data_IF_000308812686
#
_entry.id   IF_000308812686
#
_cell.length_a   1.000
_cell.length_b   1.000
_cell.length_c   1.000
_cell.angle_alpha   90.00
_cell.angle_beta   90.00
_cell.angle_gamma   90.00
#
_symmetry.space_group_name_H-M   'P 1'
#
loop_
_entity.id
_entity.type
_entity.pdbx_description
1 polymer ?
#
# COMPACT_ATOMS: atom_id res chain seq x y z
N UNK A 1 38.03 32.64 -30.52
CA UNK A 1 36.67 31.28 -30.55
C UNK A 1 36.15 31.68 -29.43
N UNK A 2 34.64 31.97 -29.54
CA UNK A 2 33.61 31.72 -28.86
C UNK A 2 33.47 30.16 -28.40
N UNK A 3 33.37 29.42 -27.55
CA UNK A 3 32.59 28.26 -26.84
C UNK A 3 31.47 28.46 -26.93
N UNK A 4 30.96 27.47 -27.99
CA UNK A 4 29.77 27.36 -27.74
C UNK A 4 29.29 27.39 -26.42
N UNK A 5 28.01 28.29 -26.14
CA UNK A 5 27.37 27.93 -24.62
C UNK A 5 26.22 26.61 -25.07
N UNK A 6 26.62 25.72 -24.95
CA UNK A 6 25.42 24.17 -25.09
C UNK A 6 24.40 24.79 -24.12
N UNK A 7 23.51 25.25 -24.68
CA UNK A 7 21.98 25.67 -24.05
C UNK A 7 21.58 24.15 -23.04
N UNK A 8 21.81 23.94 -21.73
CA UNK A 8 21.78 22.83 -21.31
C UNK A 8 19.81 22.83 -21.72
N UNK A 9 19.96 21.62 -22.43
CA UNK A 9 18.39 21.27 -22.64
C UNK A 9 17.49 20.51 -21.17
N UNK A 10 16.98 21.50 -21.10
CA UNK A 10 16.11 20.97 -19.84
C UNK A 10 15.36 19.14 -19.71
N UNK A 11 15.78 18.49 -18.71
CA UNK A 11 15.80 16.66 -18.51
C UNK A 11 14.02 16.74 -18.50
N UNK A 12 13.26 15.79 -19.00
CA UNK A 12 11.80 15.16 -18.35
C UNK A 12 11.37 15.78 -17.02
N UNK A 13 12.34 15.51 -16.05
CA UNK A 13 12.47 15.64 -14.90
C UNK A 13 12.15 17.53 -14.40
N UNK A 14 12.94 18.27 -14.74
CA UNK A 14 13.07 19.97 -14.51
C UNK A 14 11.72 19.98 -15.23
N UNK A 15 11.31 19.55 -16.56
CA UNK A 15 10.10 20.06 -17.19
C UNK A 15 9.16 19.60 -16.47
N UNK A 16 8.65 18.45 -16.17
CA UNK A 16 7.63 17.99 -14.78
C UNK A 16 7.40 18.79 -13.95
N UNK A 17 8.70 19.26 -13.22
CA UNK A 17 8.75 19.53 -12.12
C UNK A 17 8.25 21.13 -12.50
N UNK A 18 8.77 21.97 -13.15
CA UNK A 18 8.20 23.20 -13.80
C UNK A 18 6.96 23.43 -14.10
N UNK A 19 6.29 22.40 -14.31
CA UNK A 19 4.77 22.35 -14.89
C UNK A 19 4.26 22.21 -13.67
N UNK A 20 4.36 21.63 -13.19
CA UNK A 20 3.91 21.14 -11.74
C UNK A 20 3.67 22.47 -10.71
N UNK A 21 4.89 23.08 -10.65
CA UNK A 21 4.87 24.54 -9.66
C UNK A 21 4.02 25.04 -10.15
N UNK A 22 4.01 25.54 -11.28
CA UNK A 22 2.98 26.72 -11.95
C UNK A 22 1.84 26.66 -12.04
N UNK A 23 1.50 25.29 -11.66
CA UNK A 23 -0.15 24.49 -11.93
C UNK A 23 -0.63 24.69 -10.74
N UNK A 24 0.61 24.09 -9.83
CA UNK A 24 0.14 23.83 -7.86
C UNK A 24 -0.32 25.02 -7.23
N UNK A 25 0.82 26.18 -7.92
CA UNK A 25 0.53 27.28 -7.12
C UNK A 25 -0.47 28.43 -7.43
N UNK A 26 -0.95 28.15 -8.82
CA UNK A 26 -2.63 28.23 -9.44
C UNK A 26 -3.60 28.15 -8.29
N UNK A 27 -3.45 26.71 -8.29
CA UNK A 27 -4.21 26.32 -7.30
C UNK A 27 -4.36 26.79 -5.67
N UNK A 28 -2.96 26.92 -5.40
CA UNK A 28 -2.79 27.06 -4.05
C UNK A 28 -3.34 28.64 -3.58
N UNK A 29 -3.22 29.84 -4.73
CA UNK A 29 -3.88 31.16 -4.64
C UNK A 29 -5.32 30.41 -5.06
N UNK A 30 -6.31 30.01 -5.50
CA UNK A 30 -7.72 29.83 -5.45
C UNK A 30 -7.87 29.94 -4.56
N UNK A 31 -7.31 28.33 -3.20
CA UNK A 31 -7.75 27.85 -2.11
C UNK A 31 -7.47 28.52 -0.74
N UNK A 32 -6.40 29.31 -1.00
CA UNK A 32 -5.88 30.59 0.22
C UNK A 32 -6.85 31.49 0.21
N UNK A 33 -7.39 31.98 -0.19
CA UNK A 33 -8.74 32.52 0.38
C UNK A 33 -10.27 31.92 0.72
N UNK A 34 -10.27 30.74 0.39
CA UNK A 34 -11.41 29.96 1.29
C UNK A 34 -11.23 29.61 2.71
N UNK A 35 -12.78 29.46 3.13
CA UNK A 35 -12.85 29.26 4.09
C UNK A 35 -12.98 27.60 4.78
N UNK A 36 -11.35 27.34 5.44
CA UNK A 36 -11.02 25.91 5.61
C UNK A 36 -11.88 24.93 5.53
N UNK A 37 -12.98 24.72 6.55
CA UNK A 37 -13.81 24.28 7.52
C UNK A 37 -14.91 24.04 6.47
N UNK A 38 -15.37 25.20 6.07
CA UNK A 38 -16.57 25.11 4.61
C UNK A 38 -15.89 23.92 3.42
N UNK A 39 -14.47 23.95 3.21
CA UNK A 39 -14.11 23.18 1.97
C UNK A 39 -14.19 22.01 2.38
N UNK A 40 -13.11 21.93 3.30
CA UNK A 40 -12.88 20.63 3.72
C UNK A 40 -14.37 19.88 4.04
N UNK A 41 -15.16 20.48 4.75
CA UNK A 41 -16.57 19.70 4.94
C UNK A 41 -17.40 19.38 3.87
N UNK A 42 -17.36 20.46 2.83
CA UNK A 42 -17.86 20.25 1.44
C UNK A 42 -17.09 19.09 1.08
N UNK A 43 -15.89 18.63 0.51
CA UNK A 43 -15.05 17.64 0.27
C UNK A 43 -15.27 16.63 0.91
N UNK A 44 -15.69 16.48 2.15
CA UNK A 44 -16.26 15.04 2.75
C UNK A 44 -17.29 14.67 2.33
N UNK A 45 -18.73 15.91 2.14
CA UNK A 45 -19.74 15.83 1.86
C UNK A 45 -19.60 15.32 0.24
N UNK A 46 -19.07 15.60 -0.49
CA UNK A 46 -18.77 14.63 -1.58
C UNK A 46 -18.74 13.64 -1.78
N UNK A 47 -17.54 13.29 -0.88
CA UNK A 47 -16.38 11.96 -0.80
C UNK A 47 -18.09 10.99 -0.34
N UNK A 48 -18.69 11.17 0.48
CA UNK A 48 -19.95 10.15 1.23
C UNK A 48 -20.86 9.98 0.33
N UNK A 49 -20.67 10.33 -0.67
CA UNK A 49 -21.95 10.73 -2.07
C UNK A 49 -21.07 9.98 -3.03
N UNK A 50 -19.93 9.41 -3.76
CA UNK A 50 -19.53 8.78 -4.75
C UNK A 50 -20.29 7.73 -4.83
N UNK A 51 -20.27 6.98 -3.99
CA UNK A 51 -20.62 5.46 -4.39
C UNK A 51 -22.66 5.07 -4.52
N UNK A 52 -22.90 6.29 -3.98
CA UNK A 52 -24.31 6.49 -4.38
C UNK A 52 -24.80 7.00 -5.54
N UNK A 53 -23.90 7.72 -6.41
CA UNK A 53 -24.63 9.10 -7.52
C UNK A 53 -24.08 8.03 -8.97
N UNK A 54 -23.28 6.86 -8.79
CA UNK A 54 -22.85 6.54 -9.92
C UNK A 54 -22.23 7.05 -10.83
N UNK A 55 -21.82 8.35 -10.51
CA UNK A 55 -21.28 9.55 -11.22
C UNK A 55 -19.58 9.19 -12.08
N UNK A 56 -19.60 8.33 -13.01
CA UNK A 56 -18.01 7.74 -13.12
C UNK A 56 -17.04 8.84 -14.27
N UNK A 57 -17.52 10.17 -14.10
CA UNK A 57 -16.66 11.23 -14.70
C UNK A 57 -16.35 12.49 -13.46
N UNK A 58 -16.61 12.03 -12.34
CA UNK A 58 -16.21 13.33 -11.22
C UNK A 58 -15.59 12.14 -10.10
N UNK A 59 -15.63 11.09 -9.82
CA UNK A 59 -15.43 10.02 -8.72
C UNK A 59 -13.48 9.65 -8.36
N UNK A 60 -13.10 10.76 -8.53
CA UNK A 60 -11.86 10.57 -8.53
C UNK A 60 -11.30 11.17 -7.08
N UNK A 61 -11.51 10.04 -5.98
CA UNK A 61 -11.89 10.28 -4.84
C UNK A 61 -10.19 10.67 -3.90
N UNK A 62 -9.07 10.28 -4.23
CA UNK A 62 -7.79 10.66 -4.11
C UNK A 62 -7.74 12.28 -4.37
N UNK A 63 -8.49 12.78 -5.45
CA UNK A 63 -8.32 14.17 -5.92
C UNK A 63 -9.07 15.09 -4.63
N UNK A 64 -10.31 14.60 -4.07
CA UNK A 64 -10.83 15.15 -3.00
C UNK A 64 -10.09 14.96 -1.66
N UNK A 65 -9.50 14.16 -1.55
CA UNK A 65 -8.70 13.69 -0.50
C UNK A 65 -7.38 14.98 -0.35
N UNK A 66 -6.64 15.04 -1.62
CA UNK A 66 -5.68 15.95 -1.80
C UNK A 66 -6.61 17.22 -1.57
N UNK A 67 -7.42 17.60 -2.07
CA UNK A 67 -8.07 18.60 -1.86
C UNK A 67 -7.96 19.11 -0.37
N UNK A 68 -8.88 17.91 0.46
CA UNK A 68 -8.50 18.65 2.19
C UNK A 68 -7.07 18.67 2.19
N UNK A 69 -6.34 17.61 1.78
CA UNK A 69 -4.59 18.33 2.50
C UNK A 69 -4.01 19.93 1.93
N UNK A 70 -4.45 19.74 0.82
CA UNK A 70 -4.31 21.65 0.77
C UNK A 70 -5.18 22.67 1.55
N UNK A 71 -6.19 22.26 1.32
CA UNK A 71 -7.18 23.25 2.19
C UNK A 71 -6.93 23.33 3.76
N UNK A 72 -6.41 22.09 4.46
CA UNK A 72 -5.60 22.40 5.34
C UNK A 72 -4.41 23.05 5.66
N UNK A 73 -3.49 22.75 4.62
CA UNK A 73 -2.37 23.44 4.72
C UNK A 73 -2.13 24.91 4.21
N UNK A 74 -3.21 25.51 3.55
CA UNK A 74 -3.12 26.72 2.70
C UNK A 74 -4.23 27.63 2.96
N UNK A 75 -5.57 27.53 3.55
CA UNK A 75 -6.47 27.75 3.81
C UNK A 75 -6.61 28.62 4.68
N UNK A 76 -6.38 29.91 4.32
CA UNK A 76 -6.50 31.24 5.86
C UNK A 76 -7.76 32.01 5.55
N UNK A 77 -8.31 31.96 4.32
CA UNK A 77 -9.35 32.99 4.38
C UNK A 77 -10.93 32.39 4.91
N UNK A 78 -12.12 33.02 4.64
CA UNK A 78 -13.26 33.46 4.88
C UNK A 78 -14.50 33.17 3.80
N UNK A 79 -13.70 32.61 2.58
CA UNK A 79 -14.89 32.92 1.70
C UNK A 79 -15.49 31.61 1.04
N UNK A 80 -16.68 31.16 0.97
CA UNK A 80 -17.42 30.48 0.68
C UNK A 80 -17.39 30.44 -0.90
N UNK A 81 -17.00 29.62 -2.03
CA UNK A 81 -16.72 29.51 -3.32
C UNK A 81 -18.24 28.75 -3.65
N UNK A 82 -19.18 28.94 -5.01
CA UNK A 82 -20.29 28.22 -5.62
C UNK A 82 -19.85 26.77 -5.83
N UNK A 83 -20.66 26.02 -5.96
CA UNK A 83 -19.91 24.25 -6.17
C UNK A 83 -19.61 24.49 -8.02
N UNK A 84 -20.04 25.70 -8.63
CA UNK A 84 -18.73 25.92 -9.75
C UNK A 84 -17.23 25.78 -9.60
N UNK A 85 -17.27 26.89 -8.81
CA UNK A 85 -15.84 27.17 -8.47
C UNK A 85 -15.11 25.97 -7.96
N UNK A 86 -15.90 25.13 -7.07
CA UNK A 86 -14.90 24.00 -6.37
C UNK A 86 -14.95 23.02 -7.50
N UNK A 87 -16.02 22.80 -8.34
CA UNK A 87 -15.84 21.56 -9.94
C UNK A 87 -14.73 22.30 -10.06
N UNK A 88 -14.46 23.74 -10.79
CA UNK A 88 -13.45 23.84 -11.13
C UNK A 88 -12.07 23.77 -10.31
N UNK A 89 -11.70 23.75 -9.10
CA UNK A 89 -10.99 23.29 -8.33
C UNK A 89 -10.21 21.94 -8.41
N UNK A 90 -11.12 21.15 -8.37
CA UNK A 90 -10.78 19.52 -8.27
C UNK A 90 -10.37 19.26 -9.57
N UNK A 91 -11.32 19.66 -11.05
CA UNK A 91 -10.30 19.50 -11.99
C UNK A 91 -9.45 20.13 -12.62
N UNK A 92 -8.68 21.51 -11.89
CA UNK A 92 -7.54 21.53 -12.10
C UNK A 92 -6.44 20.42 -10.81
N UNK A 93 -6.91 20.43 -10.14
CA UNK A 93 -6.10 19.29 -9.10
C UNK A 93 -5.99 18.15 -10.17
N UNK A 94 -7.02 17.74 -10.61
CA UNK A 94 -6.87 16.16 -11.64
C UNK A 94 -6.25 16.46 -12.26
N UNK A 95 -6.40 17.79 -13.19
CA UNK A 95 -5.20 17.92 -14.26
C UNK A 95 -3.28 18.09 -13.95
N UNK A 96 -3.25 18.33 -12.82
CA UNK A 96 -2.00 18.27 -11.81
C UNK A 96 -1.12 16.97 -12.53
N UNK A 97 -1.66 15.76 -13.10
CA UNK A 97 -1.03 14.55 -13.09
C UNK A 97 -0.67 15.02 -15.20
N UNK A 98 -0.91 15.30 -15.61
CA UNK A 98 -0.45 16.28 -16.95
C UNK A 98 1.10 16.37 -17.07
N UNK A 99 1.67 17.32 -15.59
CA UNK A 99 3.34 16.90 -15.31
C UNK A 99 3.59 15.86 -16.10
N UNK A 100 3.49 14.74 -16.07
CA UNK A 100 3.71 13.50 -16.45
C UNK A 100 4.18 13.48 -18.03
N UNK A 101 3.61 14.71 -18.80
CA UNK A 101 3.63 14.23 -20.33
C UNK A 101 5.25 14.12 -20.95
N UNK A 102 6.24 15.12 -19.72
CA UNK A 102 7.53 15.17 -20.57
C UNK A 102 8.25 13.78 -20.47
N UNK A 103 7.44 12.76 -19.57
CA UNK A 103 7.59 11.29 -19.62
C UNK A 103 6.95 10.08 -20.75
N UNK A 104 6.42 10.91 -21.49
CA UNK A 104 5.54 10.29 -22.58
C UNK A 104 6.40 10.62 -23.92
N UNK A 105 7.08 11.50 -23.65
CA UNK A 105 8.58 10.97 -25.10
C UNK A 105 9.18 10.28 -25.59
N UNK A 106 9.17 9.93 -27.00
CA UNK A 106 9.49 8.72 -27.60
C UNK A 106 11.20 7.89 -27.18
N UNK A 107 11.56 8.69 -26.36
CA UNK A 107 12.88 7.85 -25.92
C UNK A 107 12.79 7.78 -24.25
N UNK A 108 11.79 7.96 -24.03
CA UNK A 108 11.51 7.49 -22.33
C UNK A 108 10.46 5.88 -22.14
N UNK A 109 10.62 5.48 -21.42
CA UNK A 109 9.29 4.13 -21.22
C UNK A 109 8.24 4.98 -20.87
N UNK A 110 7.03 5.00 -21.02
CA UNK A 110 5.83 5.80 -20.99
C UNK A 110 5.14 4.47 -19.79
N UNK A 111 5.78 3.62 -19.62
CA UNK A 111 5.05 2.60 -18.59
C UNK A 111 5.09 2.60 -17.56
N UNK A 112 6.42 3.32 -17.18
CA UNK A 112 7.26 4.04 -15.91
C UNK A 112 6.66 5.10 -15.31
N UNK A 113 6.17 6.10 -16.07
CA UNK A 113 5.10 7.32 -15.69
C UNK A 113 4.04 7.23 -15.61
N UNK A 114 2.88 6.01 -16.19
CA UNK A 114 1.78 5.51 -16.48
C UNK A 114 1.00 4.62 -14.77
N UNK A 115 2.56 3.91 -14.65
CA UNK A 115 2.27 3.23 -13.50
C UNK A 115 2.47 4.21 -11.94
N UNK A 116 2.80 5.54 -11.92
CA UNK A 116 2.81 6.22 -10.82
C UNK A 116 1.32 6.86 -11.29
N UNK A 117 0.34 6.95 -11.68
CA UNK A 117 -0.67 7.65 -12.17
C UNK A 117 -1.81 6.46 -11.23
N UNK A 118 -1.34 5.30 -12.42
CA UNK A 118 -2.46 3.62 -11.95
C UNK A 118 -2.20 3.66 -10.02
N UNK A 119 -0.86 3.77 -9.73
CA UNK A 119 -0.84 3.52 -8.43
C UNK A 119 -1.69 4.64 -7.53
N UNK A 120 -1.67 5.67 -7.57
CA UNK A 120 -2.41 6.33 -7.09
C UNK A 120 -3.92 6.34 -6.89
N UNK A 121 -4.24 5.61 -8.24
CA UNK A 121 -6.20 5.33 -8.29
C UNK A 121 -6.07 4.13 -7.51
N UNK A 122 -5.59 2.89 -7.78
CA UNK A 122 -5.53 1.88 -7.38
C UNK A 122 -5.49 1.43 -5.73
N UNK A 123 -4.88 2.63 -5.01
CA UNK A 123 -4.91 3.01 -3.48
C UNK A 123 -6.17 2.91 -2.95
N UNK A 124 -7.23 3.55 -3.75
CA UNK A 124 -8.50 3.75 -3.34
C UNK A 124 -9.36 2.70 -3.61
N UNK A 125 -8.39 2.11 -4.50
CA UNK A 125 -9.46 0.73 -5.04
C UNK A 125 -9.62 -0.79 -4.05
N UNK A 126 -9.01 -0.66 -2.47
CA UNK A 126 -9.03 -1.77 -1.78
C UNK A 126 -10.29 -2.37 -1.98
N UNK A 127 -10.29 -3.77 -2.20
CA UNK A 127 -11.73 -4.64 -2.19
C UNK A 127 -11.64 -4.80 -0.65
N UNK A 128 -12.78 -4.51 -0.22
CA UNK A 128 -13.37 -4.89 1.23
C UNK A 128 -12.73 -6.59 1.66
N UNK A 129 -12.88 -7.44 0.89
CA UNK A 129 -12.50 -8.96 1.48
C UNK A 129 -10.91 -9.14 1.45
N UNK A 130 -10.15 -7.64 0.41
CA UNK A 130 -8.95 -7.80 0.88
C UNK A 130 -8.60 -7.20 2.37
N UNK A 131 -9.31 -6.18 2.54
CA UNK A 131 -9.12 -5.61 3.98
C UNK A 131 -9.23 -6.52 5.09
N UNK A 132 -10.21 -7.59 4.90
CA UNK A 132 -10.55 -8.48 6.01
C UNK A 132 -9.04 -9.43 5.71
N UNK A 133 -8.97 -10.03 5.36
CA UNK A 133 -8.18 -10.85 4.79
C UNK A 133 -6.53 -10.29 5.69
N UNK A 134 -6.25 -9.20 4.89
CA UNK A 134 -5.30 -8.15 5.64
C UNK A 134 -4.87 -7.78 6.75
N UNK A 135 -6.38 -7.59 7.45
CA UNK A 135 -6.55 -7.55 8.94
C UNK A 135 -6.22 -9.35 9.99
N UNK A 136 -6.93 -10.10 9.25
CA UNK A 136 -6.98 -11.40 9.62
C UNK A 136 -5.42 -11.93 9.96
N UNK A 137 -4.50 -11.40 8.74
CA UNK A 137 -3.40 -11.66 8.61
C UNK A 137 -2.44 -11.00 9.89
N UNK A 138 -2.01 -9.99 9.60
CA UNK A 138 -1.56 -9.00 10.40
C UNK A 138 -1.54 -9.62 11.83
N UNK A 139 -2.96 -9.65 12.48
CA UNK A 139 -3.30 -10.74 13.27
C UNK A 139 -2.57 -12.06 13.75
N UNK A 140 -2.39 -13.03 13.01
CA UNK A 140 -2.11 -14.08 12.77
C UNK A 140 -0.19 -14.03 12.49
N UNK A 141 0.18 -12.66 11.58
CA UNK A 141 1.76 -12.95 12.39
C UNK A 141 2.07 -12.19 13.21
N UNK A 142 1.53 -10.84 13.77
CA UNK A 142 1.89 -10.36 14.87
C UNK A 142 1.51 -10.54 15.78
N UNK A 143 -0.18 -10.70 16.19
CA UNK A 143 -0.32 -10.76 17.73
C UNK A 143 0.22 -11.61 18.69
N UNK A 144 1.16 -12.76 18.37
CA UNK A 144 1.76 -13.54 18.78
C UNK A 144 2.87 -12.90 19.71
N UNK A 145 3.47 -11.87 19.06
CA UNK A 145 5.17 -11.15 19.43
C UNK A 145 4.75 -10.23 20.57
N UNK A 146 5.23 -10.82 21.44
CA UNK A 146 5.41 -10.02 22.93
C UNK A 146 6.21 -8.65 22.65
N UNK A 147 6.75 -8.64 22.14
CA UNK A 147 7.81 -7.08 21.98
C UNK A 147 6.51 -6.51 21.15
N UNK A 148 5.81 -6.44 19.89
CA UNK A 148 5.45 -6.13 18.97
C UNK A 148 4.10 -5.60 19.88
N UNK A 149 3.98 -6.11 20.77
CA UNK A 149 2.92 -6.07 21.26
C UNK A 149 2.60 -4.98 22.71
N UNK A 150 3.59 -5.26 23.49
CA UNK A 150 3.68 -4.54 24.50
C UNK A 150 4.48 -2.95 23.94
N UNK A 151 4.87 -2.75 22.95
CA UNK A 151 5.36 -1.77 21.80
C UNK A 151 3.80 -1.01 21.95
N UNK A 152 3.09 -1.38 21.29
CA UNK A 152 1.47 -1.06 20.63
C UNK A 152 0.81 -0.42 21.61
N UNK A 153 1.04 -1.63 22.74
CA UNK A 153 -0.10 -0.97 24.72
C UNK A 153 0.35 0.02 24.99
N UNK A 154 2.08 0.08 25.15
CA UNK A 154 2.88 1.46 25.33
C UNK A 154 2.61 2.72 25.14
N UNK A 155 2.23 2.90 23.87
CA UNK A 155 2.24 3.77 22.40
C UNK A 155 0.77 4.57 22.49
N UNK A 156 0.04 3.44 22.41
CA UNK A 156 -1.28 3.60 21.84
C UNK A 156 -2.64 3.10 22.40
N UNK A 157 -1.78 2.42 23.45
CA UNK A 157 -2.94 2.13 25.05
C UNK A 157 -3.61 0.62 24.37
N UNK A 158 -3.36 -0.02 23.06
CA UNK A 158 -3.99 -1.15 23.13
C UNK A 158 -3.41 -2.21 22.45
N UNK A 159 -3.66 -3.60 22.36
CA UNK A 159 -2.84 -4.69 22.02
C UNK A 159 -3.51 -5.11 20.47
N UNK A 160 -2.56 -5.38 19.85
CA UNK A 160 -2.43 -5.74 18.74
C UNK A 160 -3.79 -6.67 18.36
N UNK A 161 -4.17 -7.78 18.73
CA UNK A 161 -5.61 -8.47 18.86
C UNK A 161 -6.55 -7.53 19.20
N UNK A 162 -6.48 -6.67 20.00
CA UNK A 162 -7.72 -5.55 19.80
C UNK A 162 -7.83 -5.17 19.39
N UNK A 163 -6.50 -4.28 18.62
CA UNK A 163 -6.99 -3.59 17.37
C UNK A 163 -7.27 -4.28 16.05
N UNK A 164 -7.10 -5.31 15.93
CA UNK A 164 -7.34 -6.28 14.45
C UNK A 164 -8.71 -6.28 14.57
N UNK A 165 -8.99 -6.89 16.02
CA UNK A 165 -10.49 -7.31 16.13
C UNK A 165 -11.59 -5.96 16.54
N UNK A 166 -11.50 -4.76 16.38
CA UNK A 166 -12.07 -3.92 16.66
C UNK A 166 -11.91 -3.27 15.27
N UNK A 167 -11.02 -3.17 14.11
CA UNK A 167 -10.95 -3.07 12.91
C UNK A 167 -11.84 -3.85 11.75
N UNK A 168 -12.15 -5.18 12.55
CA UNK A 168 -12.63 -6.35 11.73
C UNK A 168 -14.34 -5.77 12.08
N UNK A 169 -14.82 -5.72 13.06
CA UNK A 169 -16.23 -5.02 13.27
C UNK A 169 -16.38 -3.99 12.25
N UNK A 170 -15.56 -3.23 12.44
CA UNK A 170 -15.81 -1.80 11.68
C UNK A 170 -16.08 -1.97 10.31
N UNK A 171 -15.17 -2.94 9.33
CA UNK A 171 -14.74 -3.51 8.42
C UNK A 171 -16.44 -3.80 7.87
N UNK A 172 -16.86 -4.84 9.17
CA UNK A 172 -18.47 -5.27 8.95
C UNK A 172 -19.64 -4.18 8.51
N UNK A 173 -19.25 -2.71 9.79
CA UNK A 173 -20.30 -1.95 9.44
C UNK A 173 -20.30 -1.20 8.22
N UNK A 174 -18.83 -0.98 7.60
CA UNK A 174 -18.49 -0.38 6.23
C UNK A 174 -18.69 -1.06 5.49
N UNK A 175 -18.91 -2.26 5.34
CA UNK A 175 -19.66 -3.32 4.29
C UNK A 175 -21.08 -3.50 3.93
N UNK A 176 -21.57 -2.56 4.78
CA UNK A 176 -23.52 -2.52 5.22
C UNK A 176 -23.87 -1.32 4.49
N UNK A 177 -22.64 -0.26 3.99
CA UNK A 177 -22.64 0.84 3.57
C UNK A 177 -22.69 1.03 2.61
N UNK A 178 -24.10 1.44 1.20
CA UNK A 178 -24.35 2.32 0.21
C UNK A 178 -23.48 3.50 -0.03
N UNK A 179 -22.68 4.41 0.96
CA UNK A 179 -22.20 5.59 1.18
C UNK A 179 -20.92 5.23 0.58
N UNK A 180 -19.88 6.39 0.06
CA UNK A 180 -18.75 6.37 0.22
C UNK A 180 -18.04 6.95 1.09
N UNK A 181 -18.64 6.97 2.55
CA UNK A 181 -18.16 7.31 3.79
C UNK A 181 -19.32 6.85 4.88
N UNK A 182 -18.79 6.08 5.86
CA UNK A 182 -19.51 5.41 6.88
C UNK A 182 -19.33 5.90 8.45
N UNK A 183 -20.41 6.39 8.98
CA UNK A 183 -21.06 6.46 10.30
C UNK A 183 -20.46 5.39 10.87
N UNK A 184 -19.63 5.46 11.97
CA UNK A 184 -19.69 4.27 12.94
C UNK A 184 -20.51 4.14 13.59
N UNK A 185 -21.27 3.17 14.13
CA UNK A 185 -22.06 3.21 15.33
C UNK A 185 -21.25 2.43 16.63
N UNK A 186 -21.49 3.25 17.31
CA UNK A 186 -20.31 3.28 18.58
C UNK A 186 -21.44 2.30 19.57
N UNK A 187 -22.40 2.61 19.57
CA UNK A 187 -23.53 1.78 20.35
C UNK A 187 -23.19 -0.21 20.15
N UNK A 188 -23.53 -0.55 18.43
CA UNK A 188 -23.26 -1.67 18.09
C UNK A 188 -21.66 -2.38 18.33
N UNK A 189 -20.78 -1.28 17.94
CA UNK A 189 -19.54 -1.81 18.58
C UNK A 189 -18.96 -1.64 19.77
N UNK A 190 -19.75 -1.40 20.51
CA UNK A 190 -19.64 -1.51 21.63
C UNK A 190 -20.10 -2.89 22.20
N UNK A 191 -21.28 -3.49 21.77
CA UNK A 191 -21.91 -4.81 21.89
C UNK A 191 -21.40 -5.08 21.23
N UNK A 192 -20.80 -5.35 20.33
CA UNK A 192 -19.93 -6.72 19.38
C UNK A 192 -18.95 -6.99 19.81
N UNK A 193 -18.05 -5.98 20.53
CA UNK A 193 -16.43 -5.80 21.23
C UNK A 193 -16.39 -6.18 22.83
N UNK A 194 -17.94 -6.21 23.58
CA UNK A 194 -17.88 -6.34 25.23
C UNK A 194 -17.27 -7.48 25.37
N UNK A 195 -17.98 -9.01 24.20
CA UNK A 195 -17.30 -10.11 25.15
C UNK A 195 -15.66 -10.17 25.22
N UNK A 196 -14.78 -9.38 24.53
CA UNK A 196 -13.62 -9.72 23.90
C UNK A 196 -12.86 -8.31 24.05
N UNK A 197 -13.51 -7.07 24.36
CA UNK A 197 -12.56 -5.60 24.33
C UNK A 197 -13.30 -5.10 25.37
N UNK A 198 -12.45 -3.99 26.11
CA UNK A 198 -12.77 -3.01 27.38
C UNK A 198 -13.15 -1.90 26.08
N UNK A 199 -14.10 -1.08 26.77
CA UNK A 199 -14.74 0.03 26.60
C UNK A 199 -13.61 1.15 25.80
N UNK A 200 -12.63 0.99 26.96
CA UNK A 200 -11.42 1.89 26.83
C UNK A 200 -10.65 1.82 26.18
N UNK A 201 -10.97 0.78 25.46
CA UNK A 201 -9.74 -0.03 24.27
C UNK A 201 -10.21 0.69 22.73
N UNK A 202 -11.61 0.70 22.84
CA UNK A 202 -11.77 1.78 21.74
C UNK A 202 -12.15 2.84 21.94
N UNK A 203 -12.18 3.35 22.70
CA UNK A 203 -11.60 4.81 22.92
C UNK A 203 -10.05 5.14 21.95
N UNK A 204 -9.52 4.13 22.86
CA UNK A 204 -7.53 4.67 22.42
C UNK A 204 -8.02 4.46 21.18
N UNK A 205 -8.23 3.17 20.71
CA UNK A 205 -8.18 3.26 19.13
C UNK A 205 -8.78 4.62 18.50
N UNK A 206 -9.67 4.80 18.73
CA UNK A 206 -10.24 6.40 18.07
C UNK A 206 -9.70 7.39 18.27
N UNK A 207 -8.86 7.50 19.27
CA UNK A 207 -8.27 8.76 19.68
C UNK A 207 -6.86 8.63 18.97
N UNK A 208 -6.15 7.39 18.75
CA UNK A 208 -5.33 6.89 17.92
C UNK A 208 -5.53 6.98 16.57
N UNK A 209 -6.78 7.20 15.99
CA UNK A 209 -6.75 6.79 14.56
C UNK A 209 -7.79 7.89 14.21
N UNK A 210 -8.17 8.57 14.87
CA UNK A 210 -9.48 9.55 13.67
C UNK A 210 -8.52 10.96 14.00
N UNK A 211 -9.09 11.63 13.21
CA UNK A 211 -8.80 12.85 13.36
C UNK A 211 -10.29 14.36 13.10
N UNK A 212 -10.42 15.65 14.11
CA UNK A 212 -11.14 16.47 14.14
C UNK A 212 -10.67 17.71 12.69
N UNK A 213 -11.42 18.32 12.23
CA UNK A 213 -10.97 19.52 10.86
C UNK A 213 -9.88 20.29 11.80
N UNK A 214 -9.89 20.92 12.71
CA UNK A 214 -9.07 21.74 13.38
C UNK A 214 -8.09 21.13 13.66
N UNK A 215 -7.88 19.37 13.61
CA UNK A 215 -6.44 19.25 14.00
C UNK A 215 -5.79 18.67 12.51
N UNK A 216 -6.45 18.63 11.47
CA UNK A 216 -5.94 18.14 10.28
C UNK A 216 -4.55 19.50 9.62
N UNK A 217 -4.58 21.04 10.12
CA UNK A 217 -3.09 21.55 9.62
C UNK A 217 -1.93 21.16 10.73
N UNK A 218 -2.19 20.88 11.73
CA UNK A 218 -1.10 20.63 12.68
C UNK A 218 -0.99 19.41 12.26
N UNK A 219 -1.70 18.60 11.83
CA UNK A 219 -1.57 16.94 11.32
C UNK A 219 -0.46 16.77 10.09
N UNK A 220 -1.02 17.76 8.94
CA UNK A 220 -0.29 17.57 7.71
C UNK A 220 1.01 18.59 8.18
N UNK A 221 1.22 19.28 9.03
CA UNK A 221 2.58 20.19 9.07
C UNK A 221 3.86 19.16 8.86
N UNK A 222 3.50 17.95 9.54
CA UNK A 222 4.70 17.06 9.78
C UNK A 222 4.83 16.23 7.81
N UNK A 223 4.20 16.46 7.37
CA UNK A 223 3.83 15.83 5.85
C UNK A 223 4.91 16.83 5.02
N UNK A 224 4.94 17.93 5.40
CA UNK A 224 5.32 18.60 3.79
C UNK A 224 6.60 18.84 3.39
N UNK A 225 7.83 17.99 3.78
CA UNK A 225 8.49 17.15 3.11
C UNK A 225 8.25 16.66 2.00
N UNK A 226 6.72 16.26 1.16
CA UNK A 226 6.12 15.84 0.57
C UNK A 226 5.01 16.75 -0.57
N UNK A 227 6.04 18.08 -0.43
CA UNK A 227 4.97 19.19 -0.92
C UNK A 227 5.52 19.93 -1.75
N UNK A 228 6.99 19.49 -2.27
CA UNK A 228 7.83 20.79 -2.65
C UNK A 228 8.32 20.24 -4.25
N UNK A 229 7.95 18.40 -4.74
CA UNK A 229 8.28 17.93 -6.14
C UNK A 229 7.30 17.62 -6.43
N UNK A 230 6.97 17.29 -7.86
CA UNK A 230 6.08 16.65 -8.38
C UNK A 230 5.71 15.21 -8.03
N UNK A 231 6.40 14.96 -7.89
CA UNK A 231 6.64 13.25 -7.05
C UNK A 231 5.15 13.39 -5.88
N UNK A 232 5.45 14.38 -5.45
CA UNK A 232 4.26 14.29 -3.94
C UNK A 232 3.19 14.03 -4.40
N UNK A 233 2.69 14.71 -5.65
CA UNK A 233 1.68 14.06 -6.07
C UNK A 233 0.62 12.88 -6.05
N UNK A 234 1.73 12.18 -6.60
CA UNK A 234 0.94 10.95 -6.58
C UNK A 234 1.66 9.64 -5.40
N UNK A 235 2.17 10.31 -4.13
CA UNK A 235 2.19 9.60 -2.91
C UNK A 235 0.77 9.55 -2.19
N UNK A 236 0.29 8.65 -1.47
CA UNK A 236 -0.34 8.26 -0.86
C UNK A 236 -0.83 9.10 0.40
N UNK A 237 -1.74 9.56 0.35
CA UNK A 237 -2.37 10.47 1.19
C UNK A 237 -2.05 10.10 3.22
N UNK A 238 -1.34 11.57 3.45
CA UNK A 238 -1.10 10.77 4.99
C UNK A 238 -2.35 10.11 6.07
N UNK A 239 -3.31 10.85 5.72
CA UNK A 239 -5.27 10.65 6.13
C UNK A 239 -5.27 9.29 6.09
N UNK A 240 -3.91 8.30 5.60
CA UNK A 240 -4.44 6.81 5.95
C UNK A 240 -4.16 6.58 6.64
N UNK A 241 -3.38 7.39 8.46
CA UNK A 241 -3.06 7.08 9.29
C UNK A 241 -4.09 7.50 10.19
N UNK A 242 -5.29 8.49 9.56
CA UNK A 242 -6.35 9.10 10.67
C UNK A 242 -7.38 8.52 9.73
N UNK A 243 -7.69 7.62 9.67
CA UNK A 243 -8.86 7.04 8.14
C UNK A 243 -10.14 7.36 8.68
N UNK A 244 -10.51 7.48 10.14
CA UNK A 244 -11.31 8.36 10.69
C UNK A 244 -11.71 9.85 11.04
N UNK A 245 -12.51 10.13 10.70
CA UNK A 245 -13.43 12.25 11.37
C UNK A 245 -13.99 11.47 12.66
N UNK A 246 -13.82 12.64 13.47
CA UNK A 246 -14.73 12.92 14.68
C UNK A 246 -14.84 13.96 15.00
N UNK A 247 -16.35 14.06 14.97
CA UNK A 247 -16.93 15.46 15.59
C UNK A 247 -18.21 15.32 16.33
N UNK A 248 -17.93 16.57 17.17
CA UNK A 248 -19.11 16.22 18.10
C UNK A 248 -18.99 14.95 18.76
N UNK A 249 -20.04 14.33 18.83
CA UNK A 249 -20.82 12.65 19.33
C UNK A 249 -20.48 11.72 18.15
N UNK A 250 -20.16 12.26 16.70
CA UNK A 250 -19.97 11.28 15.88
C UNK A 250 -18.44 10.79 15.22
N UNK A 251 -18.47 9.89 14.46
CA UNK A 251 -17.00 9.18 13.71
C UNK A 251 -17.55 8.56 12.96
N UNK A 252 -16.76 8.68 11.90
CA UNK A 252 -17.18 8.31 10.14
C UNK A 252 -15.52 8.37 9.95
N UNK A 253 -15.86 7.11 9.28
CA UNK A 253 -14.40 6.97 7.68
C UNK A 253 -14.51 8.38 7.01
N UNK A 254 -13.50 8.51 7.16
CA UNK A 254 -13.30 9.88 6.13
C UNK A 254 -13.51 9.86 4.55
N UNK A 255 -13.45 8.27 4.10
CA UNK A 255 -13.42 7.09 2.74
C UNK A 255 -13.54 5.91 3.25
N UNK A 256 -14.91 5.14 2.97
CA UNK A 256 -14.70 3.96 3.10
C UNK A 256 -13.14 3.06 2.41
N UNK A 257 -13.12 3.50 1.25
CA UNK A 257 -11.96 2.90 0.18
C UNK A 257 -10.58 3.54 1.46
N UNK A 258 -10.31 4.80 1.54
CA UNK A 258 -9.31 5.09 2.62
C UNK A 258 -9.08 4.10 4.06
N UNK A 259 -10.45 3.80 4.38
CA UNK A 259 -10.36 2.90 5.68
C UNK A 259 -10.14 1.63 5.50
N UNK A 260 -10.30 0.84 4.17
CA UNK A 260 -9.87 -0.64 3.53
C UNK A 260 -8.33 -0.43 3.14
N UNK A 261 -7.48 0.51 2.99
CA UNK A 261 -6.59 0.64 2.84
C UNK A 261 -5.32 0.58 4.19
N UNK A 262 -6.25 1.87 4.94
CA UNK A 262 -5.63 1.80 6.21
C UNK A 262 -5.97 0.69 6.95
N UNK A 263 -6.64 -0.05 6.83
CA UNK A 263 -6.78 -1.37 7.83
C UNK A 263 -5.55 -2.70 7.40
N UNK A 264 -5.25 -2.45 5.81
CA UNK A 264 -4.49 -3.11 5.07
C UNK A 264 -2.76 -2.95 5.63
N UNK A 265 -2.58 -1.83 5.65
CA UNK A 265 -1.13 -1.11 5.67
C UNK A 265 -1.05 -0.49 7.26
N UNK A 266 -1.56 0.18 7.65
CA UNK A 266 -1.21 0.93 8.74
C UNK A 266 -0.44 0.20 9.92
N UNK A 267 -0.46 -0.95 10.74
CA UNK A 267 -0.09 -1.83 11.84
C UNK A 267 1.49 -1.95 11.11
N UNK A 268 1.87 -2.89 10.53
CA UNK A 268 2.97 -2.86 9.87
C UNK A 268 3.35 -1.42 9.53
N UNK A 269 2.79 -0.49 9.36
CA UNK A 269 3.81 0.88 9.15
C UNK A 269 4.39 1.79 10.60
N UNK A 270 3.12 1.27 11.60
CA UNK A 270 3.00 2.07 13.18
C UNK A 270 4.36 1.36 13.70
N UNK A 271 5.11 0.12 13.32
CA UNK A 271 6.04 -0.72 13.58
C UNK A 271 7.34 0.22 12.70
N UNK A 272 7.21 -0.05 11.65
CA UNK A 272 8.24 0.33 10.74
C UNK A 272 8.80 1.90 10.99
N UNK A 273 7.27 3.11 10.90
CA UNK A 273 8.13 3.82 11.25
C UNK A 273 9.32 4.57 12.50
N UNK A 274 8.80 3.58 13.35
CA UNK A 274 9.76 3.70 14.97
C UNK A 274 10.79 3.24 15.09
N UNK A 275 11.75 4.01 14.85
CA UNK A 275 13.29 3.70 15.45
C UNK A 275 13.38 2.73 16.35
N UNK A 276 12.70 2.99 17.32
CA UNK A 276 12.70 1.91 18.40
C UNK A 276 12.54 0.24 18.52
N UNK A 277 11.40 -0.01 17.40
CA UNK A 277 10.53 -1.35 17.24
C UNK A 277 11.39 -1.91 15.84
N UNK A 278 11.60 -1.08 15.07
CA UNK A 278 11.50 -1.31 13.27
C UNK A 278 12.17 -2.45 12.93
N UNK A 279 13.54 -2.31 13.94
CA UNK A 279 14.39 -3.45 13.46
C UNK A 279 13.67 -5.10 13.93
N UNK A 280 13.30 -4.77 15.16
CA UNK A 280 12.60 -5.82 15.57
C UNK A 280 11.63 -6.64 14.75
N UNK A 281 10.59 -5.71 14.72
CA UNK A 281 9.35 -5.84 13.11
C UNK A 281 10.08 -6.65 12.33
N UNK A 282 11.15 -6.11 11.55
CA UNK A 282 11.64 -6.57 10.21
C UNK A 282 11.97 -7.93 10.30
N UNK A 283 12.37 -8.51 11.73
CA UNK A 283 13.19 -9.89 11.46
C UNK A 283 11.88 -10.62 12.24
N UNK A 284 11.24 -10.07 12.66
CA UNK A 284 9.77 -11.10 13.02
C UNK A 284 9.06 -11.09 12.07
N UNK A 285 8.74 -10.51 11.16
CA UNK A 285 7.55 -10.27 10.68
C UNK A 285 8.29 -10.77 8.88
N UNK A 286 9.50 -10.61 9.12
CA UNK A 286 10.00 -11.71 7.46
C UNK A 286 9.83 -13.02 7.79
N UNK A 287 10.09 -13.53 9.26
CA UNK A 287 10.43 -15.08 9.32
C UNK A 287 9.05 -15.57 9.56
N UNK A 288 7.75 -14.63 10.13
CA UNK A 288 6.97 -15.13 10.38
C UNK A 288 6.36 -15.38 9.56
N UNK A 289 6.19 -14.25 7.95
CA UNK A 289 5.85 -14.31 6.62
C UNK A 289 5.87 -15.61 5.65
N UNK A 290 7.45 -15.43 5.64
CA UNK A 290 7.98 -16.82 5.18
C UNK A 290 7.68 -18.77 5.59
N UNK A 291 7.40 -18.44 6.83
CA UNK A 291 6.61 -19.60 7.86
C UNK A 291 5.06 -19.55 7.31
N UNK A 292 4.74 -18.44 7.18
CA UNK A 292 2.48 -18.43 6.94
C UNK A 292 2.78 -18.85 5.00
N UNK A 293 3.63 -18.67 4.47
CA UNK A 293 3.78 -19.04 3.34
C UNK A 293 3.69 -20.49 3.04
N UNK A 294 4.92 -20.79 3.55
CA UNK A 294 5.55 -22.44 3.80
C UNK A 294 4.23 -22.92 4.32
N UNK A 295 3.30 -22.68 5.47
CA UNK A 295 2.03 -23.55 5.73
C UNK A 295 0.89 -23.32 4.81
N UNK A 296 0.47 -22.42 4.23
CA UNK A 296 -0.26 -22.23 3.12
C UNK A 296 0.26 -23.20 1.64
N UNK A 297 1.54 -23.36 1.66
CA UNK A 297 2.06 -24.45 0.54
C UNK A 297 1.76 -25.77 0.78
N UNK A 298 1.96 -26.34 2.41
CA UNK A 298 1.91 -27.58 2.98
C UNK A 298 0.52 -27.77 2.77
N UNK A 299 -0.30 -27.38 2.74
CA UNK A 299 -1.69 -27.74 2.67
C UNK A 299 -2.07 -27.82 1.22
N UNK A 300 -1.04 -27.72 0.22
CA UNK A 300 -1.60 -28.51 -1.35
C UNK A 300 -1.25 -29.52 -1.57
N UNK A 301 -1.97 -30.80 -2.40
CA UNK A 301 -1.76 -31.96 -2.47
C UNK A 301 -0.40 -32.56 -3.53
N UNK A 302 0.49 -30.86 -3.17
CA UNK A 302 1.91 -31.16 -4.51
C UNK A 302 2.89 -31.21 -3.35
N UNK A 303 3.41 -31.69 -3.90
CA UNK A 303 4.97 -31.97 -3.18
C UNK A 303 5.74 -30.98 -2.89
N UNK A 304 5.76 -30.39 -1.80
CA UNK A 304 6.39 -29.31 -1.35
C UNK A 304 7.89 -29.34 -0.56
N UNK A 305 8.49 -28.73 -0.83
CA UNK A 305 10.23 -28.77 -0.20
C UNK A 305 10.05 -27.39 0.47
N UNK A 306 11.06 -26.97 1.62
CA UNK A 306 10.98 -25.97 2.32
C UNK A 306 12.79 -25.69 1.91
N UNK A 307 13.23 -24.40 2.26
CA UNK A 307 14.36 -24.61 1.99
C UNK A 307 15.63 -25.43 2.47
N UNK A 308 15.37 -25.71 3.94
CA UNK A 308 16.26 -26.64 4.22
C UNK A 308 16.70 -28.08 3.51
N UNK A 309 14.81 -28.34 2.95
CA UNK A 309 14.69 -29.86 2.07
C UNK A 309 15.17 -29.50 0.86
N UNK A 310 15.14 -28.30 0.45
CA UNK A 310 15.98 -27.73 -1.30
C UNK A 310 17.73 -27.71 -1.10
N UNK A 311 17.90 -27.37 -0.07
CA UNK A 311 19.25 -27.75 0.18
C UNK A 311 20.18 -28.87 0.46
N UNK A 312 18.71 -29.74 0.81
CA UNK A 312 19.57 -31.59 1.22
C UNK A 312 19.39 -32.21 -0.39
N UNK A 313 18.37 -31.76 -1.35
CA UNK A 313 18.37 -32.19 -2.65
C UNK A 313 19.53 -31.91 -3.27
N UNK A 314 20.01 -30.64 -3.23
CA UNK A 314 21.02 -30.25 -3.97
C UNK A 314 22.20 -30.89 -3.44
N UNK A 315 22.39 -30.95 -2.41
CA UNK A 315 23.40 -31.51 -2.07
C UNK A 315 23.72 -33.17 -2.32
N UNK A 316 22.40 -34.05 -2.71
CA UNK A 316 22.34 -35.13 -2.97
C UNK A 316 22.29 -35.08 -4.81
N UNK A 317 22.29 -33.85 -5.55
CA UNK A 317 22.64 -33.74 -6.50
C UNK A 317 24.34 -33.67 -7.05
N UNK A 318 25.08 -33.60 -5.73
CA UNK A 318 26.33 -33.16 -5.98
C UNK A 318 26.68 -31.74 -5.65
N UNK A 319 25.55 -30.84 -5.12
CA UNK A 319 26.23 -28.99 -5.32
C UNK A 319 26.12 -28.69 -3.92
N UNK A 320 27.48 -29.26 -3.43
CA UNK A 320 27.82 -28.63 -2.12
C UNK A 320 28.52 -27.62 -1.62
N UNK A 321 28.85 -26.44 -2.26
CA UNK A 321 29.35 -25.38 -1.98
C UNK A 321 28.70 -23.87 -1.68
N UNK A 322 28.56 -23.47 -0.61
CA UNK A 322 28.19 -22.83 0.13
C UNK A 322 26.46 -21.88 -0.62
N UNK A 323 25.75 -22.67 -0.53
CA UNK A 323 24.33 -23.12 -0.85
C UNK A 323 23.67 -21.80 0.23
N UNK A 324 23.98 -20.91 0.34
CA UNK A 324 23.21 -19.43 0.74
C UNK A 324 22.12 -18.50 -0.17
N UNK A 325 22.08 -18.93 -1.11
CA UNK A 325 21.16 -18.66 -2.40
C UNK A 325 19.83 -19.46 -2.72
N UNK A 326 19.60 -20.07 -1.92
CA UNK A 326 18.23 -21.34 -2.45
C UNK A 326 16.56 -20.47 -2.24
N UNK A 327 15.98 -20.67 -2.95
CA UNK A 327 14.62 -19.99 -2.98
C UNK A 327 13.80 -20.70 -1.71
N UNK A 328 13.13 -20.11 -0.93
CA UNK A 328 11.95 -20.52 0.28
C UNK A 328 11.68 -21.40 0.11
N UNK A 329 10.82 -21.75 -0.60
CA UNK A 329 10.32 -22.78 -1.51
C UNK A 329 9.99 -23.47 -2.71
N UNK A 330 10.01 -24.67 -2.89
CA UNK A 330 9.69 -25.30 -3.88
C UNK A 330 8.22 -26.21 -4.26
N UNK A 331 7.70 -26.21 -5.15
CA UNK A 331 6.94 -27.09 -5.49
C UNK A 331 7.25 -28.24 -6.63
N UNK A 332 6.76 -29.43 -6.85
CA UNK A 332 7.38 -30.34 -7.76
C UNK A 332 5.77 -30.92 -7.70
N UNK A 333 5.18 -31.57 -9.37
CA UNK A 333 3.97 -31.77 -9.32
C UNK A 333 5.19 -32.80 -10.56
N UNK A 334 5.28 -34.53 -9.88
CA UNK A 334 5.90 -34.90 -11.26
C UNK A 334 4.70 -35.26 -12.23
N UNK A 335 3.13 -35.60 -12.45
CA UNK A 335 2.30 -35.80 -12.98
C UNK A 335 2.59 -35.07 -14.48
N UNK A 336 2.79 -33.76 -13.81
CA UNK A 336 2.24 -32.47 -14.83
C UNK A 336 3.96 -31.84 -15.42
N UNK A 337 5.08 -32.45 -14.60
CA UNK A 337 6.55 -32.24 -14.78
C UNK A 337 6.74 -30.77 -14.67
N UNK A 338 5.87 -30.31 -13.71
CA UNK A 338 5.93 -29.00 -13.53
C UNK A 338 7.02 -28.38 -11.93
N UNK A 339 7.93 -27.90 -11.78
CA UNK A 339 8.85 -26.92 -10.36
C UNK A 339 8.23 -25.80 -10.54
N UNK A 340 7.65 -25.09 -9.14
CA UNK A 340 7.88 -23.39 -9.05
C UNK A 340 8.51 -23.60 -7.91
N UNK A 341 9.09 -22.86 -8.59
CA UNK A 341 10.01 -22.04 -7.58
C UNK A 341 9.22 -20.97 -6.94
N UNK A 342 9.79 -20.49 -5.12
CA UNK A 342 9.00 -20.18 -4.75
C UNK A 342 10.00 -18.58 -3.57
N UNK A 343 10.11 -17.82 -3.68
CA UNK A 343 11.08 -16.55 -2.92
C UNK A 343 9.76 -15.46 -2.28
N UNK A 344 9.46 -15.45 -1.10
CA UNK A 344 9.04 -14.80 0.09
C UNK A 344 9.59 -13.72 0.24
N UNK A 345 9.03 -12.42 0.26
CA UNK A 345 9.86 -11.19 0.70
C UNK A 345 8.77 -10.45 1.66
N UNK A 346 9.36 -10.45 3.34
CA UNK A 346 8.26 -9.55 4.02
C UNK A 346 8.21 -8.07 3.81
N UNK A 347 8.85 -7.58 2.72
CA UNK A 347 9.07 -6.31 2.21
C UNK A 347 7.64 -5.92 1.76
N UNK A 348 6.92 -4.73 1.71
CA UNK A 348 6.15 -3.78 1.05
C UNK A 348 6.89 -2.83 0.15
N UNK A 349 6.01 -2.48 -1.07
CA UNK A 349 6.86 -1.77 -2.47
C UNK A 349 6.86 0.00 -1.18
N UNK A 350 7.47 0.45 -0.99
CA UNK A 350 7.75 1.80 -0.20
C UNK A 350 7.02 2.49 -0.98
N UNK A 351 5.88 3.29 -1.02
CA UNK A 351 5.77 4.52 -1.16
C UNK A 351 6.60 5.72 -2.30
N UNK A 352 7.98 5.22 -2.31
CA UNK A 352 8.60 5.97 -3.28
C UNK A 352 9.16 4.85 -4.58
N UNK A 353 8.77 3.55 -4.07
CA UNK A 353 8.94 3.15 -5.39
C UNK A 353 7.65 2.89 -6.45
N UNK A 354 6.54 2.96 -5.91
CA UNK A 354 4.82 3.72 -6.59
C UNK A 354 5.47 4.54 -7.62
N UNK A 355 6.61 5.69 -7.30
CA UNK A 355 6.27 7.09 -7.97
C UNK A 355 8.03 7.56 -8.51
N UNK A 356 8.51 6.51 -8.01
CA UNK A 356 10.11 6.51 -8.83
C UNK A 356 9.91 6.26 -10.75
N UNK A 357 10.16 7.77 -10.91
CA UNK A 357 9.89 7.91 -12.59
C UNK A 357 11.36 7.42 -13.51
N UNK A 358 12.62 7.33 -12.75
CA UNK A 358 13.73 7.42 -13.47
C UNK A 358 13.96 5.81 -13.41
N UNK A 359 14.01 5.33 -14.17
CA UNK A 359 14.08 4.07 -14.41
C UNK A 359 15.16 3.00 -13.87
N UNK A 360 16.30 3.78 -13.89
CA UNK A 360 18.22 3.30 -13.17
C UNK A 360 17.84 3.71 -11.89
N UNK A 361 17.04 4.24 -10.93
CA UNK A 361 17.32 4.73 -9.87
C UNK A 361 16.31 3.03 -9.46
N UNK A 362 15.21 3.52 -9.79
CA UNK A 362 14.09 2.26 -9.71
C UNK A 362 14.66 1.00 -9.41
N UNK A 363 15.41 0.38 -10.92
CA UNK A 363 16.03 -0.45 -11.19
C UNK A 363 17.02 -0.69 -9.61
N UNK A 364 18.01 0.10 -9.07
CA UNK A 364 19.05 0.00 -8.15
C UNK A 364 17.68 -0.49 -6.92
N UNK A 365 17.11 0.03 -6.72
CA UNK A 365 15.86 0.52 -5.29
C UNK A 365 15.58 -1.46 -5.54
N UNK A 366 15.08 -1.67 -6.73
CA UNK A 366 14.48 -3.33 -6.99
C UNK A 366 15.66 -3.99 -6.48
N UNK A 367 17.09 -4.19 -7.07
CA UNK A 367 18.11 -5.11 -7.14
C UNK A 367 18.14 -5.96 -5.67
N UNK A 368 18.03 -5.21 -4.79
CA UNK A 368 18.45 -5.90 -3.63
C UNK A 368 17.10 -7.20 -3.27
N UNK A 369 16.30 -6.81 -3.49
CA UNK A 369 14.83 -7.96 -3.16
C UNK A 369 14.44 -8.64 -4.52
N UNK A 370 13.85 -7.84 -5.19
CA UNK A 370 13.12 -8.48 -6.53
C UNK A 370 14.05 -9.39 -7.63
N UNK A 371 15.27 -8.59 -7.70
CA UNK A 371 15.72 -8.73 -8.78
C UNK A 371 16.94 -10.05 -7.98
N UNK A 372 17.61 -10.01 -7.04
CA UNK A 372 18.30 -10.63 -6.69
C UNK A 372 17.21 -12.35 -6.16
N UNK A 373 16.04 -12.03 -5.96
CA UNK A 373 15.14 -13.22 -5.72
C UNK A 373 15.00 -13.86 -7.02
N UNK A 374 14.90 -13.48 -8.62
CA UNK A 374 14.97 -13.50 -9.97
C UNK A 374 16.58 -14.35 -10.22
N UNK A 375 17.40 -14.29 -9.70
CA UNK A 375 18.73 -14.60 -9.76
C UNK A 375 19.05 -16.05 -9.06
N UNK A 376 18.45 -16.03 -7.79
CA UNK A 376 18.26 -17.20 -6.83
C UNK A 376 17.72 -18.33 -7.72
N UNK A 377 16.54 -18.10 -8.63
CA UNK A 377 15.48 -18.60 -9.18
C UNK A 377 16.62 -19.59 -10.37
N UNK A 378 16.82 -18.55 -10.94
CA UNK A 378 17.45 -18.44 -11.95
C UNK A 378 18.94 -19.91 -11.79
N UNK A 379 19.17 -19.54 -10.40
CA UNK A 379 20.17 -20.38 -9.99
C UNK A 379 20.07 -21.53 -9.93
N UNK A 380 18.71 -22.11 -9.21
CA UNK A 380 17.82 -22.88 -8.78
C UNK A 380 17.32 -24.28 -10.58
N UNK A 381 17.07 -23.38 -10.97
CA UNK A 381 16.78 -24.07 -12.41
C UNK A 381 18.03 -24.64 -13.09
N UNK A 382 18.94 -23.71 -13.07
CA UNK A 382 20.19 -24.04 -13.71
C UNK A 382 20.97 -25.95 -12.69
N UNK A 383 20.41 -25.92 -11.70
CA UNK A 383 20.56 -27.12 -11.06
C UNK A 383 19.97 -27.96 -11.45
N UNK A 384 18.56 -27.32 -11.41
CA UNK A 384 17.63 -28.68 -11.41
C UNK A 384 17.56 -28.96 -13.13
N UNK A 385 17.83 -28.27 -13.84
CA UNK A 385 17.73 -29.00 -15.60
C UNK A 385 18.78 -29.49 -15.38
N UNK A 386 20.03 -29.84 -15.31
CA UNK A 386 21.04 -30.28 -15.63
C UNK A 386 20.86 -32.26 -15.07
N UNK A 387 20.03 -31.95 -13.95
CA UNK A 387 20.12 -33.88 -13.18
C UNK A 387 18.64 -34.40 -14.62
N UNK A 388 19.21 -35.86 -14.79
CA UNK A 388 18.11 -36.29 -15.57
C UNK A 388 16.72 -36.74 -14.82
N UNK A 389 16.56 -36.66 -13.43
CA UNK A 389 15.73 -37.01 -12.87
C UNK A 389 14.43 -35.58 -12.95
N UNK A 390 14.94 -34.33 -13.71
CA UNK A 390 13.75 -33.38 -14.04
C UNK A 390 13.80 -33.01 -15.62
N UNK A 391 14.62 -34.00 -16.37
CA UNK A 391 14.52 -33.71 -17.60
C UNK A 391 13.19 -33.45 -18.33
N UNK A 392 12.75 -32.63 -18.72
CA UNK A 392 11.79 -32.36 -19.54
C UNK A 392 10.59 -31.60 -18.87
N UNK A 393 10.98 -31.40 -17.53
CA UNK A 393 10.07 -30.42 -16.90
C UNK A 393 10.34 -28.36 -17.35
N UNK A 394 8.98 -28.15 -16.81
CA UNK A 394 8.83 -26.66 -16.86
C UNK A 394 9.05 -25.94 -15.51
N UNK A 395 9.71 -25.17 -15.64
CA UNK A 395 10.34 -24.20 -14.22
C UNK A 395 9.36 -23.12 -14.63
N UNK A 396 8.64 -22.84 -13.79
CA UNK A 396 8.18 -21.61 -13.16
C UNK A 396 9.10 -20.59 -11.75
N UNK A 397 8.72 -19.31 -11.84
CA UNK A 397 9.54 -18.78 -10.56
C UNK A 397 8.41 -17.98 -10.49
N UNK A 398 7.86 -17.69 -8.69
CA UNK A 398 7.03 -16.73 -8.55
C UNK A 398 7.94 -15.80 -7.00
N UNK A 399 8.01 -14.74 -7.37
CA UNK A 399 7.90 -13.58 -5.92
C UNK A 399 7.03 -13.25 -5.35
N UNK A 400 6.71 -13.36 -3.74
CA UNK A 400 5.84 -13.43 -3.46
C UNK A 400 6.41 -12.27 -2.55
N UNK A 401 5.57 -11.23 -3.01
CA UNK A 401 5.84 -9.99 -1.65
C UNK A 401 4.62 -9.51 -0.92
N UNK A 402 4.66 -9.10 0.10
CA UNK A 402 3.55 -8.57 1.21
C UNK A 402 2.08 -8.03 0.67
N UNK A 403 2.42 -7.20 0.12
CA UNK A 403 1.60 -6.55 -0.84
C UNK A 403 0.81 -7.33 -1.91
N UNK A 404 1.81 -8.38 -2.55
CA UNK A 404 1.42 -8.65 -3.94
C UNK A 404 0.15 -9.88 -3.38
N UNK A 405 -0.17 -10.39 -2.31
CA UNK A 405 -0.93 -11.48 -2.13
C UNK A 405 -2.49 -11.17 -2.23
N UNK A 406 -3.08 -11.20 -3.41
CA UNK A 406 -3.95 -12.02 -3.95
C UNK A 406 -3.55 -13.48 -4.42
N UNK A 407 -2.64 -13.94 -3.65
CA UNK A 407 -3.11 -15.41 -3.63
C UNK A 407 -4.21 -15.65 -2.80
N UNK A 408 -5.01 -15.70 -3.06
CA UNK A 408 -6.39 -15.40 -2.83
C UNK A 408 -6.84 -16.65 -2.88
N UNK A 409 -6.38 -17.51 -3.88
CA UNK A 409 -6.76 -18.81 -4.10
C UNK A 409 -5.99 -20.10 -4.13
N UNK A 410 -5.44 -20.63 -3.87
CA UNK A 410 -4.20 -21.92 -3.53
C UNK A 410 -4.61 -22.73 -4.83
N UNK A 411 -6.01 -22.51 -5.17
CA UNK A 411 -6.88 -23.50 -6.47
C UNK A 411 -6.26 -22.41 -7.90
N UNK A 412 -5.81 -21.04 -7.69
CA UNK A 412 -4.93 -20.66 -9.20
C UNK A 412 -3.61 -20.95 -9.62
N UNK A 413 -2.86 -21.11 -8.05
CA UNK A 413 -1.97 -22.24 -7.82
C UNK A 413 -1.29 -23.11 -9.07
N UNK A 414 -2.60 -24.33 -8.06
CA UNK A 414 -3.40 -25.13 -8.34
C UNK A 414 -3.53 -25.43 -10.17
N UNK A 415 -4.37 -24.66 -10.32
CA UNK A 415 -4.43 -24.50 -12.09
C UNK A 415 -3.23 -24.44 -12.50
N UNK A 416 -2.39 -23.54 -12.46
CA UNK A 416 -0.92 -23.39 -12.92
C UNK A 416 -0.12 -24.61 -13.09
N UNK A 417 -0.35 -25.76 -12.13
CA UNK A 417 0.37 -26.78 -11.34
C UNK A 417 -0.58 -28.18 -12.08
N UNK A 418 -1.68 -28.13 -12.53
CA UNK A 418 -2.60 -29.19 -13.17
C UNK A 418 -2.85 -28.91 -14.23
N UNK A 419 -2.64 -27.85 -15.08
CA UNK A 419 -3.15 -27.29 -16.64
C UNK A 419 -2.06 -26.48 -17.24
N UNK A 420 -0.66 -27.39 -17.31
CA UNK A 420 0.21 -26.30 -18.71
C UNK A 420 -0.33 -25.76 -19.58
N UNK A 421 -0.60 -24.34 -20.11
CA UNK A 421 -1.01 -24.12 -21.34
C UNK A 421 0.14 -24.75 -22.27
#
# INVERSE_FOLDING_TARGET
MSIPKIKHKPTAKETAQALYTERSNKIIRKIRGIDRDFFINTCLAKISKIKKNKEASFDYEHVWILAIKIAATHSTGTRKPDNNEIVGIINSLWRLHNCLIPYLASNLNPFVAIRAMFNQQSTLQHHIVKAYADIMRQSHLLSSSTPLNDYLKTKYGISITTYCFIWFVILTQIAESEFGSTEINLGRLIIDCRPYIKIKDIYQFFKAFSISTSEMPAFFANYTTYDSDFESYFYDSPLKRRPFIHKEMTISTISNNLAFSSASFLLPQLFKDSKEISQTFKKIFTKKFENYIGELLAQTNVTHKTEEQIKDLYRSLGHSGKTNNVVDHMLISPETKIVLLIESKGVEQTDFVKVILDPTTLAKRLEDNHIKGIAQSQQCIGILDKNPDFKGYTFYSFIIVNDDYGFWMLSRLRTLLESPH
#
